data_IF_315922575714
#
_entry.id   IF_315922575714
#
_cell.length_a   1.000
_cell.length_b   1.000
_cell.length_c   1.000
_cell.angle_alpha   90.00
_cell.angle_beta   90.00
_cell.angle_gamma   90.00
#
_symmetry.space_group_name_H-M   'P 1'
#
loop_
_entity.id
_entity.type
_entity.pdbx_description
1 polymer ?
#
# COMPACT_ATOMS: atom_id res chain seq x y z
N UNK A 1 8.49 -2.97 20.95
CA UNK A 1 9.60 -3.06 19.80
C UNK A 1 8.75 -1.25 18.82
N UNK A 2 9.74 -0.97 18.53
CA UNK A 2 9.42 0.24 18.05
C UNK A 2 8.95 0.49 16.39
N UNK A 3 7.97 0.81 16.35
CA UNK A 3 7.28 1.01 14.53
C UNK A 3 8.58 0.62 13.45
N UNK A 4 9.45 1.47 13.42
CA UNK A 4 10.75 1.41 12.77
C UNK A 4 11.04 0.13 12.63
N UNK A 5 11.31 -0.79 13.89
CA UNK A 5 12.28 -2.07 14.11
C UNK A 5 10.99 -2.92 13.95
N UNK A 6 9.94 -2.84 14.03
CA UNK A 6 8.64 -3.77 13.51
C UNK A 6 8.84 -3.58 11.72
N UNK A 7 8.77 -2.71 11.23
CA UNK A 7 9.00 -2.45 9.89
C UNK A 7 9.89 -3.20 9.32
N UNK A 8 11.39 -3.06 9.58
CA UNK A 8 12.23 -3.90 9.49
C UNK A 8 12.29 -5.25 9.78
N UNK A 9 11.64 -5.77 10.85
CA UNK A 9 11.53 -7.35 11.18
C UNK A 9 10.59 -7.98 9.81
N UNK A 10 9.70 -7.26 9.90
CA UNK A 10 8.35 -7.81 8.94
C UNK A 10 8.50 -7.46 7.39
N UNK A 11 9.35 -6.43 7.18
CA UNK A 11 9.27 -6.27 5.91
C UNK A 11 8.34 -5.26 4.84
N UNK A 12 7.01 -4.78 6.02
CA UNK A 12 6.58 -3.84 5.33
C UNK A 12 6.65 -2.58 5.69
N UNK A 13 6.18 -1.73 5.01
CA UNK A 13 6.51 -0.14 5.14
C UNK A 13 6.00 0.35 6.63
N UNK A 14 6.72 0.88 6.95
CA UNK A 14 6.14 2.30 8.10
C UNK A 14 4.30 2.92 8.17
N UNK A 15 4.63 3.16 6.37
CA UNK A 15 3.12 3.64 6.42
C UNK A 15 2.21 2.53 6.33
N UNK A 16 2.55 1.32 5.87
CA UNK A 16 1.71 0.25 6.29
C UNK A 16 1.21 0.18 7.62
N UNK A 17 2.18 0.23 8.37
CA UNK A 17 2.02 0.18 10.19
C UNK A 17 0.82 1.16 10.47
N UNK A 18 1.76 2.34 10.09
CA UNK A 18 0.45 3.36 10.29
C UNK A 18 -1.24 3.26 9.73
N UNK A 19 -1.13 2.65 7.98
CA UNK A 19 -2.27 2.89 7.94
C UNK A 19 -3.24 1.28 8.54
N UNK A 20 -2.45 0.32 9.28
CA UNK A 20 -2.76 -0.41 10.02
C UNK A 20 -3.90 -0.06 11.28
N UNK A 21 -2.88 0.60 11.83
CA UNK A 21 -3.32 1.38 13.42
C UNK A 21 -4.54 2.65 13.31
N UNK A 22 -4.23 3.66 12.22
CA UNK A 22 -5.76 4.05 11.74
C UNK A 22 -6.72 3.51 11.43
N UNK A 23 -7.00 2.61 10.72
CA UNK A 23 -8.07 2.07 10.03
C UNK A 23 -8.29 0.97 11.61
N UNK A 24 -7.61 0.68 12.66
CA UNK A 24 -7.73 0.33 13.96
C UNK A 24 -7.50 -1.69 13.70
N UNK A 25 -6.88 -1.93 12.49
CA UNK A 25 -6.49 -3.64 12.23
C UNK A 25 -5.23 -4.16 13.03
N UNK A 26 -4.37 -3.34 13.12
CA UNK A 26 -3.34 -3.48 14.38
C UNK A 26 -2.67 -2.32 15.30
N UNK A 27 -3.15 -2.04 16.39
CA UNK A 27 -3.13 -0.68 17.07
C UNK A 27 -1.64 -1.36 18.11
N UNK A 28 -0.90 0.06 18.12
CA UNK A 28 0.21 -0.08 18.80
C UNK A 28 -0.11 -0.41 20.41
N UNK A 29 0.60 -1.11 21.43
CA UNK A 29 0.46 -1.45 22.78
C UNK A 29 0.44 -0.22 23.69
N UNK A 30 1.64 0.34 22.78
CA UNK A 30 1.90 1.67 23.94
C UNK A 30 2.51 3.11 22.79
N UNK A 31 1.92 4.22 23.06
CA UNK A 31 2.79 5.39 22.46
C UNK A 31 3.38 5.76 23.33
N UNK A 32 4.62 5.78 23.20
CA UNK A 32 6.15 6.09 24.18
C UNK A 32 5.88 7.73 24.48
N UNK A 33 6.06 8.20 25.49
CA UNK A 33 6.58 9.21 25.82
C UNK A 33 7.08 10.70 24.70
N UNK A 34 7.61 10.34 23.73
CA UNK A 34 8.43 10.96 22.60
C UNK A 34 7.42 11.01 21.61
N UNK A 35 6.27 9.96 21.92
CA UNK A 35 5.19 9.99 20.77
C UNK A 35 5.27 8.66 19.89
N UNK A 36 6.15 8.07 19.66
CA UNK A 36 6.79 7.36 18.80
C UNK A 36 5.79 5.92 18.98
N UNK A 37 4.84 4.83 18.14
CA UNK A 37 4.15 3.63 17.99
C UNK A 37 5.11 2.33 18.65
N UNK A 38 5.01 1.55 20.00
CA UNK A 38 5.35 0.43 20.32
C UNK A 38 4.85 -0.84 20.09
N UNK A 39 5.42 -1.67 19.47
CA UNK A 39 4.26 -3.06 19.52
C UNK A 39 4.82 -3.92 20.81
N UNK A 40 4.48 -4.67 21.13
CA UNK A 40 4.32 -5.86 22.02
C UNK A 40 4.77 -6.83 21.71
N UNK A 41 4.90 -8.14 22.22
CA UNK A 41 5.12 -9.28 20.98
C UNK A 41 3.37 -9.79 20.76
N UNK A 42 2.65 -9.74 21.71
CA UNK A 42 1.31 -10.01 21.21
C UNK A 42 1.15 -9.23 19.96
N UNK A 43 1.49 -8.06 19.80
CA UNK A 43 0.82 -7.44 18.17
C UNK A 43 1.62 -7.83 17.29
N UNK A 44 2.92 -8.04 17.43
CA UNK A 44 3.71 -8.58 16.20
C UNK A 44 3.03 -10.15 15.45
N UNK A 45 2.63 -10.92 17.07
CA UNK A 45 1.96 -11.85 16.95
C UNK A 45 0.33 -12.33 15.55
N UNK A 46 -0.24 -10.78 15.83
CA UNK A 46 -1.06 -10.41 15.39
C UNK A 46 -0.96 -9.65 13.71
N UNK A 47 0.31 -9.10 13.75
CA UNK A 47 0.51 -8.41 12.35
C UNK A 47 1.02 -9.77 11.66
N UNK A 48 1.66 -11.09 12.03
CA UNK A 48 1.84 -11.92 11.50
C UNK A 48 0.51 -12.40 10.78
N UNK A 49 -0.11 -12.49 11.20
CA UNK A 49 -1.63 -13.23 11.51
C UNK A 49 -1.91 -12.39 10.08
N UNK A 50 -2.24 -11.05 10.03
CA UNK A 50 -2.50 -10.39 8.99
C UNK A 50 -1.62 -10.28 7.82
N UNK A 51 -0.50 -10.75 7.80
CA UNK A 51 0.44 -10.96 7.07
C UNK A 51 0.42 -12.37 6.25
N UNK A 52 -0.60 -13.11 6.77
CA UNK A 52 -0.58 -14.62 6.47
C UNK A 52 -2.14 -14.41 5.29
N UNK A 53 -2.85 -13.74 6.07
CA UNK A 53 -4.08 -13.26 5.45
C UNK A 53 -4.28 -12.77 3.88
N UNK A 54 -2.87 -11.21 4.26
CA UNK A 54 -3.08 -11.14 2.87
C UNK A 54 -2.46 -11.61 1.78
N UNK A 55 -1.23 -12.60 1.82
CA UNK A 55 -0.51 -13.62 0.98
C UNK A 55 -2.01 -14.62 0.36
N UNK A 56 -2.61 -14.83 1.13
CA UNK A 56 -3.66 -15.60 0.47
C UNK A 56 -5.54 -14.97 -0.63
N UNK A 57 -4.92 -13.33 -0.40
CA UNK A 57 -5.38 -12.58 -1.19
C UNK A 57 -7.18 -11.98 -0.20
N UNK A 58 -6.59 -11.89 1.17
CA UNK A 58 -7.84 -11.60 1.55
C UNK A 58 -7.64 -9.82 1.84
N UNK A 59 -8.79 -9.18 1.87
CA UNK A 59 -9.00 -7.79 1.84
C UNK A 59 -8.79 -7.40 3.06
N UNK A 60 -8.35 -6.09 3.88
CA UNK A 60 -7.97 -5.93 4.97
C UNK A 60 -9.61 -5.74 6.01
N UNK A 61 -10.57 -5.38 5.32
CA UNK A 61 -11.54 -5.75 5.78
C UNK A 61 -12.26 -7.13 6.09
N UNK A 62 -11.92 -8.00 5.44
CA UNK A 62 -11.70 -9.34 5.51
C UNK A 62 -11.41 -9.75 7.01
N UNK A 63 -9.71 -9.84 7.01
CA UNK A 63 -8.50 -9.81 7.95
C UNK A 63 -9.19 -9.16 9.50
N UNK A 64 -9.56 -8.12 9.49
CA UNK A 64 -10.21 -7.40 10.41
C UNK A 64 -11.47 -8.34 11.60
N UNK A 65 -12.39 -8.55 10.53
CA UNK A 65 -13.34 -9.22 10.95
C UNK A 65 -12.87 -10.73 11.62
N UNK A 66 -11.77 -11.24 10.96
CA UNK A 66 -11.31 -12.43 11.12
C UNK A 66 -10.75 -12.67 12.90
N UNK A 67 -9.90 -11.43 12.97
CA UNK A 67 -9.60 -10.73 14.14
C UNK A 67 -9.91 -10.72 15.30
N UNK A 68 -10.93 -9.73 15.12
CA UNK A 68 -11.91 -9.26 16.05
C UNK A 68 -12.89 -10.22 16.68
N UNK A 69 -12.78 -11.20 16.10
CA UNK A 69 -13.81 -12.47 16.85
C UNK A 69 -13.24 -13.04 18.31
N UNK A 70 -14.13 -13.35 19.24
CA UNK A 70 -14.10 -13.93 20.57
C UNK A 70 -13.83 -15.58 20.34
N UNK A 71 -14.57 -16.16 19.19
CA UNK A 71 -14.42 -17.49 18.65
C UNK A 71 -13.45 -17.70 17.77
N UNK A 72 -12.62 -16.82 18.00
CA UNK A 72 -11.18 -17.36 16.46
C UNK A 72 -10.30 -18.32 17.34
N UNK A 73 -10.48 -19.29 16.41
CA UNK A 73 -9.05 -20.53 16.61
C UNK A 73 -7.95 -19.96 15.56
N UNK A 74 -7.26 -19.63 15.93
CA UNK A 74 -5.99 -19.33 15.88
C UNK A 74 -4.88 -20.78 14.91
N UNK A 75 -5.19 -21.56 15.60
CA UNK A 75 -4.31 -22.25 15.43
C UNK A 75 -4.98 -23.80 14.47
N UNK A 76 -6.41 -23.50 13.70
CA UNK A 76 -6.93 -23.97 12.86
C UNK A 76 -7.28 -22.25 11.76
N UNK A 77 -7.02 -21.43 12.12
CA UNK A 77 -6.84 -20.80 10.69
C UNK A 77 -5.46 -20.72 9.94
N UNK A 78 -4.54 -21.06 10.95
CA UNK A 78 -3.27 -21.41 10.64
C UNK A 78 -3.28 -22.87 9.49
N UNK A 79 -3.47 -24.02 10.20
CA UNK A 79 -3.94 -24.97 9.21
C UNK A 79 -4.59 -24.60 7.90
N UNK A 80 -5.61 -23.91 8.25
CA UNK A 80 -6.44 -23.75 6.68
C UNK A 80 -5.14 -23.15 5.50
N UNK A 81 -4.96 -21.61 6.44
CA UNK A 81 -3.48 -21.23 5.65
C UNK A 81 -2.72 -22.22 5.25
N UNK A 82 -2.01 -22.83 5.77
CA UNK A 82 -1.00 -24.13 5.22
C UNK A 82 -1.50 -24.93 4.08
N UNK A 83 -2.93 -25.56 4.66
CA UNK A 83 -3.63 -25.85 3.27
C UNK A 83 -3.59 -25.19 2.18
N UNK A 84 -4.26 -23.90 1.91
CA UNK A 84 -3.97 -23.11 0.91
C UNK A 84 -2.78 -22.75 0.44
N UNK A 85 -1.63 -22.33 1.11
CA UNK A 85 -0.78 -22.06 0.73
C UNK A 85 0.06 -23.36 -0.23
N UNK A 86 -0.02 -24.66 0.74
CA UNK A 86 0.37 -25.97 -0.45
C UNK A 86 -0.06 -25.90 -1.81
N UNK A 87 -1.59 -25.87 -1.75
CA UNK A 87 -2.20 -25.14 -3.10
C UNK A 87 -1.02 -24.76 -4.16
N UNK A 88 -1.46 -23.82 -3.61
CA UNK A 88 -0.56 -22.27 -4.26
C UNK A 88 0.89 -23.01 -4.66
N UNK A 89 1.40 -23.23 -3.77
CA UNK A 89 2.87 -23.96 -4.12
C UNK A 89 3.00 -25.04 -5.20
N UNK A 90 1.59 -26.50 -5.08
CA UNK A 90 1.58 -26.84 -6.29
C UNK A 90 1.36 -26.21 -7.50
N UNK A 91 0.61 -25.33 -7.85
CA UNK A 91 0.17 -24.67 -8.79
C UNK A 91 1.93 -23.62 -9.58
N UNK A 92 2.41 -22.99 -8.70
CA UNK A 92 3.83 -22.47 -8.76
C UNK A 92 4.95 -23.32 -9.31
N UNK A 93 4.86 -25.26 -8.96
CA UNK A 93 5.77 -25.82 -9.23
C UNK A 93 5.33 -26.20 -10.43
N UNK A 94 3.74 -26.45 -11.43
CA UNK A 94 3.48 -26.89 -12.57
C UNK A 94 3.79 -25.84 -13.19
N UNK A 95 3.34 -24.60 -12.83
CA UNK A 95 3.79 -23.21 -13.83
C UNK A 95 5.70 -23.05 -14.24
N UNK A 96 6.40 -23.94 -12.90
CA UNK A 96 7.50 -24.09 -13.31
C UNK A 96 8.31 -25.08 -14.47
N UNK A 97 7.14 -26.22 -14.49
CA UNK A 97 7.20 -27.28 -14.99
C UNK A 97 6.88 -26.71 -16.72
N UNK A 98 5.87 -26.01 -17.18
CA UNK A 98 5.45 -25.50 -17.99
C UNK A 98 6.84 -24.79 -18.68
N UNK A 99 7.63 -23.79 -17.94
CA UNK A 99 8.38 -23.12 -18.00
C UNK A 99 9.68 -23.70 -18.92
N UNK A 100 10.01 -24.54 -18.02
CA UNK A 100 10.75 -25.51 -18.43
C UNK A 100 10.52 -26.17 -19.41
N UNK A 101 9.62 -26.93 -19.97
CA UNK A 101 9.60 -27.75 -21.46
C UNK A 101 9.36 -26.26 -22.43
N UNK A 102 8.72 -25.37 -22.14
CA UNK A 102 9.00 -24.48 -22.79
C UNK A 102 10.20 -24.13 -23.86
N UNK A 103 11.05 -23.52 -22.36
CA UNK A 103 12.67 -23.56 -22.84
C UNK A 103 13.12 -24.77 -23.36
N UNK A 104 13.26 -25.87 -23.51
CA UNK A 104 13.11 -27.29 -24.40
C UNK A 104 12.83 -27.41 -25.61
N UNK A 105 11.81 -26.23 -26.07
CA UNK A 105 11.53 -25.57 -27.57
C UNK A 105 9.96 -26.98 -27.36
N UNK A 106 9.40 -27.57 -26.43
CA UNK A 106 8.50 -28.25 -26.33
C UNK A 106 7.30 -27.47 -26.22
N UNK A 107 6.24 -27.94 -28.08
CA UNK A 107 4.45 -26.46 -27.33
C UNK A 107 4.09 -27.42 -26.63
N UNK A 108 4.09 -27.03 -25.36
CA UNK A 108 2.98 -27.34 -24.77
C UNK A 108 2.01 -26.03 -24.64
N UNK A 109 0.61 -25.97 -25.44
CA UNK A 109 0.22 -25.05 -25.60
C UNK A 109 -1.30 -25.91 -24.31
N UNK A 110 -0.72 -26.04 -22.97
CA UNK A 110 -1.94 -26.48 -21.72
C UNK A 110 -2.03 -24.72 -21.14
N UNK A 111 -2.83 -24.58 -20.94
CA UNK A 111 -3.45 -23.15 -20.45
C UNK A 111 -3.97 -23.39 -19.25
N UNK A 112 -4.08 -24.85 -18.65
CA UNK A 112 -4.92 -25.15 -17.33
C UNK A 112 -3.90 -24.89 -16.42
N UNK A 113 -2.76 -24.75 -16.06
CA UNK A 113 -1.92 -24.20 -14.95
C UNK A 113 -1.65 -23.02 -14.75
N UNK A 114 -2.64 -21.96 -15.73
CA UNK A 114 -2.89 -20.74 -15.41
C UNK A 114 -4.15 -20.50 -15.16
N UNK A 115 -5.14 -21.04 -14.70
CA UNK A 115 -6.29 -21.17 -14.10
C UNK A 115 -6.15 -21.16 -12.65
N UNK A 116 -6.35 -20.40 -12.02
CA UNK A 116 -6.42 -19.93 -10.75
C UNK A 116 -8.02 -20.08 -10.01
N UNK A 117 -8.67 -20.62 -11.16
CA UNK A 117 -10.32 -20.47 -10.48
C UNK A 117 -10.61 -21.27 -9.09
N UNK A 118 -10.04 -22.14 -8.95
CA UNK A 118 -10.42 -23.29 -7.67
C UNK A 118 -9.75 -23.04 -6.50
N UNK A 119 -8.43 -22.45 -6.62
CA UNK A 119 -7.74 -21.72 -5.29
C UNK A 119 -8.62 -20.68 -5.02
N UNK A 120 -9.07 -19.62 -5.85
CA UNK A 120 -9.44 -18.38 -5.86
C UNK A 120 -11.50 -18.86 -5.35
N UNK A 121 -11.57 -19.82 -5.72
CA UNK A 121 -13.22 -20.57 -5.18
C UNK A 121 -12.71 -20.92 -3.51
N UNK A 122 -11.68 -21.65 -3.34
CA UNK A 122 -11.38 -21.88 -2.11
C UNK A 122 -11.04 -20.89 -1.18
N UNK A 123 -10.25 -19.85 -1.52
CA UNK A 123 -9.92 -18.77 -0.79
C UNK A 123 -11.35 -17.99 -0.44
N UNK A 124 -12.15 -17.81 -1.79
CA UNK A 124 -13.69 -17.22 -1.31
C UNK A 124 -14.58 -17.79 -0.36
N UNK A 125 -14.46 -19.31 -0.73
CA UNK A 125 -15.57 -20.31 0.00
C UNK A 125 -15.06 -19.76 1.69
N UNK A 126 -13.83 -19.79 1.66
CA UNK A 126 -12.93 -19.48 3.13
C UNK A 126 -13.35 -17.96 3.66
N UNK A 127 -13.47 -17.27 2.75
CA UNK A 127 -14.05 -15.87 3.24
C UNK A 127 -15.34 -15.86 3.18
N UNK A 128 -16.57 -16.73 2.90
CA UNK A 128 -17.49 -16.54 2.49
C UNK A 128 -18.17 -17.35 4.40
N UNK A 129 -17.26 -18.34 4.05
CA UNK A 129 -17.43 -19.01 5.49
C UNK A 129 -17.34 -18.31 7.06
N UNK A 130 -16.16 -17.62 6.91
CA UNK A 130 -15.61 -16.33 7.51
C UNK A 130 -17.00 -15.29 7.63
N UNK A 131 -17.55 -15.04 6.26
CA UNK A 131 -18.53 -14.33 6.40
C UNK A 131 -19.58 -14.52 6.72
N UNK A 132 -20.48 -16.07 6.63
CA UNK A 132 -21.49 -16.47 7.11
C UNK A 132 -21.41 -17.05 8.94
N UNK A 133 -20.23 -17.57 9.19
CA UNK A 133 -19.82 -17.67 10.62
C UNK A 133 -19.75 -16.20 11.30
N UNK A 134 -18.90 -15.20 11.11
CA UNK A 134 -18.85 -14.10 11.64
C UNK A 134 -19.35 -13.11 11.41
N UNK A 135 -20.14 -12.80 10.21
CA UNK A 135 -20.45 -11.44 10.01
C UNK A 135 -22.04 -10.98 10.22
N UNK A 136 -22.34 -11.15 11.12
CA UNK A 136 -23.62 -10.67 12.04
C UNK A 136 -23.68 -10.33 13.23
N UNK A 137 -22.51 -9.82 13.49
CA UNK A 137 -21.73 -9.20 14.61
C UNK A 137 -22.19 -7.45 15.15
N UNK A 138 -22.92 -7.01 15.62
CA UNK A 138 -22.89 -5.40 15.97
C UNK A 138 -21.65 -4.70 15.76
N UNK A 139 -20.36 -5.27 16.81
CA UNK A 139 -18.77 -4.87 16.96
C UNK A 139 -18.39 -4.82 15.19
N UNK A 140 -19.11 -6.03 14.65
CA UNK A 140 -18.47 -5.73 13.36
C UNK A 140 -18.71 -4.42 12.38
N UNK A 141 -20.11 -4.36 11.88
CA UNK A 141 -20.96 -2.99 11.47
C UNK A 141 -20.20 -1.87 12.05
N UNK A 142 -20.32 -1.51 13.60
CA UNK A 142 -19.15 -0.68 13.75
C UNK A 142 -17.85 -0.26 13.12
N UNK A 143 -17.08 -1.26 13.47
CA UNK A 143 -15.44 -1.59 12.73
C UNK A 143 -15.84 -0.91 11.27
N UNK A 144 -16.15 -1.64 10.33
CA UNK A 144 -16.47 -1.27 8.84
C UNK A 144 -17.18 -0.18 8.63
N UNK A 145 -17.97 0.80 8.86
CA UNK A 145 -18.22 2.04 9.52
C UNK A 145 -17.16 2.82 9.83
N UNK A 146 -16.70 2.41 10.61
CA UNK A 146 -15.20 3.06 11.17
C UNK A 146 -14.05 2.96 10.04
N UNK A 147 -13.83 1.83 9.88
CA UNK A 147 -12.72 1.62 8.55
C UNK A 147 -13.42 2.38 7.43
N UNK A 148 -14.01 2.71 7.27
CA UNK A 148 -14.87 2.98 5.84
C UNK A 148 -14.70 4.54 5.81
N UNK A 149 -15.00 4.74 6.97
CA UNK A 149 -14.90 6.53 6.97
C UNK A 149 -13.35 7.05 7.47
N UNK A 150 -12.68 6.04 8.00
CA UNK A 150 -10.91 6.38 8.12
C UNK A 150 -10.49 6.44 6.69
N UNK A 151 -10.56 5.34 6.10
CA UNK A 151 -10.26 5.59 5.21
C UNK A 151 -10.37 6.59 4.06
N UNK A 152 -11.43 7.22 3.81
CA UNK A 152 -12.08 8.60 3.84
C UNK A 152 -11.72 9.44 3.88
N UNK A 153 -11.67 9.67 5.51
CA UNK A 153 -10.29 10.97 5.94
C UNK A 153 -9.56 11.01 5.41
N UNK A 154 -8.54 9.77 5.48
CA UNK A 154 -7.24 9.84 5.30
C UNK A 154 -7.10 10.32 3.94
N UNK A 155 -7.41 9.45 2.61
CA UNK A 155 -7.46 10.00 1.75
C UNK A 155 -7.56 11.57 1.13
N UNK A 156 -8.55 11.75 1.87
CA UNK A 156 -8.89 13.08 2.30
C UNK A 156 -7.98 14.23 2.56
N UNK A 157 -7.04 13.94 3.53
CA UNK A 157 -6.01 14.27 4.25
C UNK A 157 -5.05 14.49 3.34
N UNK A 158 -4.64 12.92 2.80
CA UNK A 158 -2.87 13.08 2.04
C UNK A 158 -3.91 13.87 0.43
N UNK A 159 -4.49 14.05 -0.02
CA UNK A 159 -5.16 14.67 -1.45
C UNK A 159 -4.82 16.61 -0.69
N UNK A 160 -5.10 16.18 0.57
CA UNK A 160 -5.47 18.47 0.93
C UNK A 160 -3.72 18.35 0.48
N UNK A 161 -3.15 17.67 1.68
CA UNK A 161 -1.44 17.94 1.60
C UNK A 161 -1.01 17.61 0.45
N UNK A 162 -0.91 16.99 -0.53
CA UNK A 162 -0.54 17.49 -2.07
C UNK A 162 -1.05 18.73 -3.18
N UNK A 163 -2.74 18.97 -2.06
CA UNK A 163 -3.12 20.19 -3.19
C UNK A 163 -2.14 21.43 -2.30
N UNK A 164 -1.82 21.41 -1.17
CA UNK A 164 -0.86 22.76 -0.19
C UNK A 164 0.26 22.82 -1.05
N UNK A 165 1.49 21.79 -1.57
CA UNK A 165 2.29 21.89 -1.93
C UNK A 165 2.33 22.24 -3.15
N UNK A 166 1.42 21.62 -3.97
CA UNK A 166 1.48 21.74 -5.50
C UNK A 166 0.56 23.83 -5.26
N UNK A 167 0.55 23.96 -4.51
CA UNK A 167 -0.37 25.57 -4.49
C UNK A 167 0.91 26.65 -4.06
N UNK A 168 1.51 25.81 -3.05
CA UNK A 168 3.09 26.48 -2.79
C UNK A 168 3.81 26.62 -4.24
N UNK A 169 3.97 25.80 -5.22
CA UNK A 169 4.62 25.56 -6.31
C UNK A 169 4.23 26.66 -7.44
N UNK A 170 2.35 26.94 -7.38
CA UNK A 170 1.80 27.77 -8.26
C UNK A 170 2.04 28.87 -7.81
N UNK A 171 2.05 29.26 -6.58
CA UNK A 171 2.79 30.55 -6.05
C UNK A 171 3.88 31.47 -6.08
N UNK A 172 5.00 30.45 -6.47
CA UNK A 172 6.27 30.84 -7.08
C UNK A 172 6.63 30.56 -8.59
N UNK A 173 5.55 30.40 -8.79
CA UNK A 173 5.80 30.00 -10.71
C UNK A 173 6.30 31.00 -11.38
N UNK A 174 6.21 31.89 -10.83
CA UNK A 174 6.66 33.33 -12.10
C UNK A 174 8.10 33.67 -11.35
N UNK A 175 8.83 32.58 -10.62
CA UNK A 175 10.11 33.02 -10.12
C UNK A 175 11.00 32.19 -10.85
N UNK A 176 12.37 31.81 -10.88
CA UNK A 176 13.25 31.15 -11.44
C UNK A 176 12.82 29.27 -10.87
N UNK A 177 13.03 28.46 -11.96
CA UNK A 177 12.31 27.40 -11.39
C UNK A 177 13.90 26.39 -10.96
N UNK A 178 15.31 27.59 -10.76
CA UNK A 178 16.20 27.17 -9.86
C UNK A 178 16.27 27.93 -8.59
N UNK A 179 15.64 28.42 -8.57
CA UNK A 179 15.74 29.27 -7.07
C UNK A 179 15.59 28.01 -5.76
N UNK A 180 16.45 28.48 -4.63
CA UNK A 180 16.41 28.00 -3.27
C UNK A 180 15.29 27.98 -3.10
N UNK A 181 13.80 28.41 -2.95
CA UNK A 181 12.62 28.47 -2.75
C UNK A 181 12.10 26.76 -3.36
N UNK A 182 12.48 27.06 -5.26
CA UNK A 182 11.92 25.80 -5.90
C UNK A 182 12.52 24.46 -5.56
N UNK A 183 13.99 24.62 -5.48
CA UNK A 183 14.79 23.41 -4.80
C UNK A 183 13.80 22.45 -3.16
N UNK A 184 13.76 23.51 -2.63
CA UNK A 184 12.97 23.13 -1.27
C UNK A 184 11.60 22.59 -1.70
N UNK A 185 10.77 22.85 -2.17
CA UNK A 185 9.53 22.72 -2.36
C UNK A 185 9.45 21.17 -3.34
N UNK A 186 10.64 20.75 -4.30
CA UNK A 186 11.09 19.98 -5.07
C UNK A 186 11.14 18.72 -3.98
N UNK A 187 12.18 19.14 -2.99
CA UNK A 187 12.25 18.18 -2.41
C UNK A 187 10.97 17.79 -1.45
N UNK A 188 10.24 18.38 -0.69
CA UNK A 188 9.49 18.71 0.11
C UNK A 188 8.48 17.68 -0.99
N UNK A 189 8.08 18.08 -2.17
CA UNK A 189 7.53 17.13 -2.87
C UNK A 189 7.53 15.91 -3.60
N UNK A 190 9.21 15.54 -3.13
CA UNK A 190 9.98 14.15 -3.35
C UNK A 190 9.59 12.89 -2.11
N UNK A 191 9.83 14.09 -0.99
CA UNK A 191 9.37 13.55 0.48
C UNK A 191 7.88 12.76 0.68
N UNK A 192 7.60 13.94 0.30
CA UNK A 192 5.88 13.71 -0.07
C UNK A 192 5.06 12.15 -0.37
N UNK A 193 5.66 12.09 -1.75
CA UNK A 193 5.55 11.29 -2.65
C UNK A 193 6.58 9.67 -1.72
N UNK A 194 7.72 9.84 -1.23
CA UNK A 194 8.03 9.10 -0.59
C UNK A 194 7.32 8.78 0.51
N UNK A 195 6.64 9.47 1.22
CA UNK A 195 6.28 9.28 2.78
C UNK A 195 4.47 8.59 2.51
N UNK A 196 3.85 8.79 0.96
CA UNK A 196 2.51 8.45 0.86
C UNK A 196 2.74 8.02 -0.55
N UNK A 197 3.43 7.30 -1.26
CA UNK A 197 3.13 6.08 -1.97
C UNK A 197 4.30 5.42 -2.05
N UNK A 198 5.56 5.54 -2.74
CA UNK A 198 6.49 4.47 -3.11
C UNK A 198 7.60 5.46 -2.67
N UNK A 199 9.15 4.36 -2.74
CA UNK A 199 10.25 5.51 -1.98
C UNK A 199 10.69 6.30 -3.76
N UNK A 200 10.39 7.74 -3.59
CA UNK A 200 10.59 8.15 -4.74
C UNK A 200 12.27 8.44 -5.08
N UNK A 201 13.19 7.88 -5.59
CA UNK A 201 13.89 8.31 -6.24
C UNK A 201 14.64 9.35 -6.94
N UNK A 202 15.49 9.73 -7.12
CA UNK A 202 15.80 11.32 -7.93
C UNK A 202 15.67 10.81 -9.49
N UNK A 203 15.51 9.31 -9.55
CA UNK A 203 15.10 9.23 -10.81
C UNK A 203 13.78 9.03 -11.76
N UNK A 204 13.51 8.71 -10.10
CA UNK A 204 12.04 8.56 -10.32
C UNK A 204 11.13 10.05 -10.58
N UNK A 205 11.62 10.80 -9.77
CA UNK A 205 11.31 11.80 -9.43
C UNK A 205 11.39 12.73 -10.68
N UNK A 206 12.57 12.86 -11.89
CA UNK A 206 12.72 13.17 -12.85
C UNK A 206 11.59 12.77 -13.78
N UNK A 207 11.18 11.43 -14.13
CA UNK A 207 10.14 10.11 -14.46
C UNK A 207 9.00 11.45 -14.55
N UNK A 208 8.25 11.69 -13.06
CA UNK A 208 7.20 12.18 -12.77
C UNK A 208 6.96 13.54 -13.51
N UNK A 209 8.31 14.59 -13.38
CA UNK A 209 8.52 15.75 -14.25
C UNK A 209 8.06 15.98 -15.25
N UNK A 210 8.62 14.61 -16.39
CA UNK A 210 8.26 14.66 -17.32
C UNK A 210 6.74 14.11 -17.56
N UNK A 211 6.11 13.46 -16.78
CA UNK A 211 4.97 13.56 -16.95
C UNK A 211 3.82 14.11 -16.95
N UNK A 212 4.02 15.07 -16.10
CA UNK A 212 3.43 16.20 -15.86
C UNK A 212 2.95 17.30 -16.91
N UNK A 213 3.57 17.05 -17.68
CA UNK A 213 3.88 17.88 -19.21
C UNK A 213 3.21 16.91 -19.86
N UNK A 214 3.90 15.81 -20.17
CA UNK A 214 3.83 15.00 -21.06
C UNK A 214 2.18 14.17 -21.00
N UNK A 215 1.11 14.31 -20.45
CA UNK A 215 0.47 13.64 -20.03
C UNK A 215 -0.95 14.58 -19.74
N UNK A 216 -2.15 14.78 -20.50
CA UNK A 216 -3.09 15.84 -20.29
C UNK A 216 -3.89 15.70 -18.91
N UNK A 217 -3.84 14.54 -18.28
CA UNK A 217 -4.77 14.04 -16.99
C UNK A 217 -3.80 14.68 -15.72
N UNK A 218 -2.88 15.09 -15.75
CA UNK A 218 -1.69 15.10 -14.79
C UNK A 218 -1.81 16.32 -15.13
N UNK A 219 -1.47 17.39 -16.21
CA UNK A 219 -1.23 18.55 -16.30
C UNK A 219 -2.74 18.88 -15.76
N UNK A 220 -4.05 19.04 -16.09
CA UNK A 220 -5.12 19.30 -15.49
C UNK A 220 -5.39 19.21 -14.63
N UNK A 221 -5.00 18.52 -13.71
CA UNK A 221 -5.26 17.89 -12.13
C UNK A 221 -4.16 18.88 -11.32
N UNK A 222 -2.84 19.33 -12.07
CA UNK A 222 -1.88 20.05 -11.42
C UNK A 222 -2.22 22.18 -11.34
N UNK A 223 -2.68 22.20 -12.30
CA UNK A 223 -3.17 23.71 -13.35
C UNK A 223 -4.39 23.61 -12.61
N UNK A 224 -5.01 23.24 -12.05
CA UNK A 224 -6.63 23.21 -11.40
C UNK A 224 -5.65 24.61 -10.09
N UNK A 225 -4.84 24.27 -9.67
CA UNK A 225 -4.14 25.45 -8.96
C UNK A 225 -3.48 26.63 -9.45
N UNK A 226 -3.47 26.95 -10.84
CA UNK A 226 -2.93 27.97 -11.37
C UNK A 226 -2.58 27.36 -12.71
N UNK A 227 -2.57 27.96 -13.56
CA UNK A 227 -2.36 27.55 -15.17
C UNK A 227 -0.55 27.93 -15.22
N UNK A 228 -0.19 27.29 -15.88
CA UNK A 228 1.30 26.82 -15.94
C UNK A 228 1.71 26.60 -14.53
N UNK A 229 1.60 25.65 -13.88
CA UNK A 229 1.95 25.36 -12.25
C UNK A 229 2.65 24.14 -12.78
N UNK A 230 1.96 23.02 -13.90
CA UNK A 230 2.77 22.15 -14.04
C UNK A 230 3.62 22.00 -15.03
N UNK A 231 3.67 23.17 -15.37
CA UNK A 231 4.93 23.23 -16.50
C UNK A 231 6.30 24.02 -15.40
N UNK A 232 6.25 24.65 -14.74
CA UNK A 232 7.16 25.15 -13.44
C UNK A 232 7.27 23.92 -12.51
N UNK A 233 6.80 23.30 -12.47
CA UNK A 233 6.78 22.01 -11.63
C UNK A 233 7.97 20.92 -12.10
N UNK A 234 7.60 21.01 -13.77
CA UNK A 234 8.15 19.98 -14.36
C UNK A 234 9.78 20.87 -14.33
N UNK A 235 10.04 21.94 -14.78
CA UNK A 235 11.11 22.64 -14.91
C UNK A 235 12.09 22.62 -13.42
N UNK A 236 11.28 22.79 -12.58
CA UNK A 236 12.02 22.91 -11.09
C UNK A 236 12.90 21.49 -10.78
N UNK A 237 12.06 20.46 -11.35
CA UNK A 237 12.50 18.74 -10.94
C UNK A 237 13.50 18.75 -12.17
N UNK A 238 13.45 19.25 -13.72
CA UNK A 238 14.25 18.92 -14.32
C UNK A 238 15.67 19.74 -13.87
N UNK A 239 15.72 20.75 -13.15
CA UNK A 239 16.59 21.59 -12.50
C UNK A 239 17.53 21.06 -11.61
N UNK A 240 16.97 20.36 -10.45
CA UNK A 240 17.44 19.14 -9.60
C UNK A 240 17.93 17.99 -10.33
N UNK A 241 17.70 17.74 -11.13
CA UNK A 241 18.16 16.34 -11.66
C UNK A 241 19.13 16.72 -12.47
N UNK A 242 19.64 17.67 -12.66
CA UNK A 242 20.82 18.32 -14.00
C UNK A 242 21.68 18.68 -12.58
N UNK A 243 21.53 18.72 -11.69
CA UNK A 243 22.50 19.20 -10.17
C UNK A 243 23.73 18.42 -9.61
N UNK A 244 22.80 17.06 -9.79
CA UNK A 244 23.40 15.72 -9.15
C UNK A 244 24.02 15.17 -10.25
N UNK A 245 24.69 15.28 -11.38
CA UNK A 245 25.98 14.77 -12.25
C UNK A 245 27.03 15.80 -12.55
#
# INVERSE_FOLDING_TARGET
>A
MKIGEAARLTGITVRTLHYYDEIGLLKPSEISEAGYRVYNDSDIEILQQILFFRELDFTLAEIGRILADPEFDRKESLRRHRELLLEKRSRIDELILLVDKTLKGEKDMSFKQFDNSEILARSRRYADEVRRRWGDTAAYAEYVQKMKKSMEAERDSTEARADAIISEFAEIRGQSPKSAEAETLVRKWQAFITNNYYECTDEILCCLGQMYTGDERFRQNIDRHGIGTAEFMAKAIAAHCKTQT
#
